data_IF_997761073699
#
_entry.id   IF_997761073699
#
_cell.length_a   1.000
_cell.length_b   1.000
_cell.length_c   1.000
_cell.angle_alpha   90.00
_cell.angle_beta   90.00
_cell.angle_gamma   90.00
#
_symmetry.space_group_name_H-M   'P 1'
#
loop_
_entity.id
_entity.type
_entity.pdbx_description
1 polymer ?
#
# COMPACT_ATOMS: atom_id res chain seq x y z
N UNK A 1 22.32 -16.31 0.27
CA UNK A 1 21.67 -15.21 -0.80
C UNK A 1 20.12 -15.14 -0.38
N UNK A 2 19.66 -13.80 0.56
CA UNK A 2 18.18 -13.98 0.09
C UNK A 2 17.46 -14.11 -1.45
N UNK A 3 16.01 -14.71 -1.00
CA UNK A 3 15.61 -14.77 -2.80
C UNK A 3 15.14 -12.61 -2.92
N UNK A 4 14.86 -12.63 -4.12
CA UNK A 4 15.14 -11.16 -4.39
C UNK A 4 13.25 -10.84 -3.98
N UNK A 5 13.15 -9.74 -3.25
CA UNK A 5 11.59 -9.39 -2.91
C UNK A 5 10.94 -9.89 -4.60
N UNK A 6 11.15 -9.22 -5.93
CA UNK A 6 10.05 -9.32 -6.67
C UNK A 6 10.15 -10.62 -7.12
N UNK A 7 10.59 -11.88 -6.66
CA UNK A 7 10.44 -13.37 -7.25
C UNK A 7 9.42 -13.83 -6.37
N UNK A 8 9.26 -13.37 -4.95
CA UNK A 8 8.38 -13.80 -3.95
C UNK A 8 7.18 -13.05 -4.46
N UNK A 9 7.20 -12.12 -4.62
CA UNK A 9 5.32 -11.49 -5.36
C UNK A 9 5.45 -12.01 -6.84
N UNK A 10 6.38 -11.96 -7.74
CA UNK A 10 5.81 -12.86 -8.67
C UNK A 10 4.79 -14.52 -8.64
N UNK A 11 5.68 -15.18 -7.43
CA UNK A 11 5.23 -16.63 -7.26
C UNK A 11 3.67 -15.95 -6.36
N UNK A 12 3.52 -14.67 -5.63
CA UNK A 12 2.20 -14.57 -4.98
C UNK A 12 1.58 -14.33 -6.01
N UNK A 13 1.68 -13.31 -7.38
CA UNK A 13 0.10 -13.06 -7.97
C UNK A 13 0.00 -14.34 -9.22
N UNK A 14 1.27 -15.43 -9.26
CA UNK A 14 0.69 -16.73 -9.56
C UNK A 14 -0.13 -17.65 -9.02
N UNK A 15 0.09 -17.59 -7.69
CA UNK A 15 -0.45 -18.03 -6.65
C UNK A 15 -2.16 -17.78 -6.88
N UNK A 16 -2.20 -16.47 -6.54
CA UNK A 16 -3.11 -15.70 -6.46
C UNK A 16 -4.08 -16.04 -7.96
N UNK A 17 -3.81 -16.09 -9.27
CA UNK A 17 -4.32 -16.36 -10.17
C UNK A 17 -4.98 -17.66 -10.33
N UNK A 18 -4.38 -18.56 -10.13
CA UNK A 18 -4.79 -20.21 -9.64
C UNK A 18 -5.66 -20.94 -8.61
N UNK A 19 -5.53 -19.48 -7.76
CA UNK A 19 -6.93 -19.53 -6.45
C UNK A 19 -8.31 -18.97 -7.27
N UNK A 20 -8.14 -18.10 -8.30
CA UNK A 20 -9.18 -17.17 -8.88
C UNK A 20 -9.45 -18.48 -10.00
N UNK A 21 -8.66 -19.04 -10.41
CA UNK A 21 -9.30 -20.12 -11.43
C UNK A 21 -9.81 -21.34 -10.89
N UNK A 22 -9.81 -21.52 -9.45
CA UNK A 22 -10.39 -22.81 -9.09
C UNK A 22 -11.63 -23.00 -8.05
N UNK A 23 -12.29 -23.82 -8.87
CA UNK A 23 -13.68 -24.12 -7.87
C UNK A 23 -14.17 -23.71 -6.95
N UNK A 24 -13.08 -24.54 -5.74
CA UNK A 24 -12.68 -24.75 -4.67
C UNK A 24 -11.25 -24.31 -3.82
N UNK A 25 -11.39 -22.74 -3.50
CA UNK A 25 -9.90 -22.58 -3.12
C UNK A 25 -9.57 -23.03 -2.11
N UNK A 26 -8.46 -24.09 -1.98
CA UNK A 26 -7.35 -24.53 -0.74
C UNK A 26 -6.60 -23.64 -0.64
N UNK A 27 -6.39 -22.62 0.33
CA UNK A 27 -5.46 -21.22 0.68
C UNK A 27 -4.14 -22.39 1.06
N UNK A 28 -4.26 -23.03 2.35
CA UNK A 28 -3.69 -23.97 2.89
C UNK A 28 -2.28 -25.03 2.08
N UNK A 29 -3.49 -25.54 0.89
CA UNK A 29 -2.66 -26.38 0.24
C UNK A 29 -1.69 -25.47 -0.96
N UNK A 30 -2.40 -24.65 -1.14
CA UNK A 30 -1.28 -23.47 -2.22
C UNK A 30 -0.06 -23.12 -1.16
N UNK A 31 -0.65 -22.46 -0.25
CA UNK A 31 0.64 -22.50 0.60
C UNK A 31 2.31 -23.13 1.15
N UNK A 32 1.58 -24.39 1.22
CA UNK A 32 2.73 -25.35 1.51
C UNK A 32 3.17 -25.32 -0.40
N UNK A 33 2.19 -25.54 -1.29
CA UNK A 33 2.90 -26.05 -2.32
C UNK A 33 3.79 -24.90 -3.07
N UNK A 34 3.46 -23.12 -2.81
CA UNK A 34 4.53 -22.40 -3.19
C UNK A 34 5.05 -21.44 -2.39
N UNK A 35 5.26 -22.26 -1.43
CA UNK A 35 6.18 -21.84 0.27
C UNK A 35 5.93 -19.99 0.36
N UNK A 36 4.56 -19.48 0.38
CA UNK A 36 4.29 -18.77 0.61
C UNK A 36 3.73 -18.63 2.08
N UNK A 37 4.20 -16.96 2.63
CA UNK A 37 3.50 -16.44 3.96
C UNK A 37 2.15 -16.69 3.61
N UNK A 38 1.12 -17.85 4.43
CA UNK A 38 -0.81 -17.72 4.84
C UNK A 38 -1.11 -15.65 4.15
N UNK A 39 -0.16 -15.31 5.01
CA UNK A 39 -0.34 -13.71 5.80
C UNK A 39 -0.63 -13.12 3.79
N UNK A 40 0.86 -13.25 3.72
CA UNK A 40 0.82 -12.35 1.98
C UNK A 40 -0.20 -12.64 1.26
N UNK A 41 -0.17 -13.98 0.88
CA UNK A 41 -1.60 -14.55 0.02
C UNK A 41 -2.52 -14.10 0.47
N UNK A 42 -3.12 -14.16 1.41
CA UNK A 42 -4.73 -13.30 2.08
C UNK A 42 -4.91 -12.30 1.81
N UNK A 43 -3.76 -11.23 1.95
CA UNK A 43 -3.34 -9.75 1.72
C UNK A 43 -3.67 -9.63 0.05
N UNK A 44 -2.77 -10.33 -0.51
CA UNK A 44 -3.04 -10.19 -1.92
C UNK A 44 -4.49 -10.53 -2.46
N UNK A 45 -4.92 -11.46 -1.92
CA UNK A 45 -6.00 -12.06 -3.03
C UNK A 45 -7.10 -10.80 -2.22
N UNK A 46 -7.20 -10.60 -1.32
CA UNK A 46 -7.86 -9.24 -0.84
C UNK A 46 -7.81 -7.99 -1.27
N UNK A 47 -6.91 -7.87 -2.42
CA UNK A 47 -6.48 -6.82 -3.05
C UNK A 47 -5.52 -6.06 -2.54
N UNK A 48 -4.70 -6.35 -1.31
CA UNK A 48 -4.32 -5.41 -0.90
C UNK A 48 -2.69 -5.15 -1.93
N UNK A 49 -2.39 -4.05 -2.55
CA UNK A 49 -1.19 -4.14 -3.10
C UNK A 49 0.14 -4.51 -2.12
N UNK A 50 1.48 -4.62 -2.88
CA UNK A 50 2.62 -4.81 -2.42
C UNK A 50 3.30 -3.84 -1.90
N UNK A 51 3.89 -3.99 -0.68
CA UNK A 51 4.85 -2.69 -0.46
C UNK A 51 5.57 -2.08 -0.49
N UNK A 52 5.87 -2.83 -2.54
CA UNK A 52 6.43 -1.76 -3.21
C UNK A 52 5.96 -1.31 -3.84
N UNK A 53 4.71 -1.16 -4.16
CA UNK A 53 3.46 -0.67 -4.92
C UNK A 53 2.80 0.12 -4.19
N UNK A 54 2.82 0.20 -2.82
CA UNK A 54 2.43 0.96 -1.83
C UNK A 54 2.78 2.34 -1.84
N UNK A 55 2.12 3.49 -2.18
CA UNK A 55 2.64 5.08 -1.62
C UNK A 55 3.30 5.36 -0.40
N UNK A 56 4.62 5.10 -0.13
CA UNK A 56 4.99 5.40 1.06
C UNK A 56 4.69 6.38 2.15
N UNK A 57 3.59 6.16 2.72
CA UNK A 57 2.97 7.06 4.16
C UNK A 57 3.72 7.66 4.96
N UNK A 58 4.20 9.12 5.05
CA UNK A 58 4.72 9.53 6.00
C UNK A 58 6.31 9.66 5.82
N UNK A 59 6.66 9.57 4.72
CA UNK A 59 7.95 10.09 4.15
C UNK A 59 8.17 11.55 4.19
N UNK A 60 9.29 11.73 3.94
CA UNK A 60 9.96 13.66 4.12
C UNK A 60 9.42 13.84 2.53
N UNK A 61 9.15 14.94 3.06
CA UNK A 61 7.96 15.65 1.69
C UNK A 61 9.12 16.50 0.89
N UNK A 62 9.05 16.24 0.23
CA UNK A 62 10.02 17.66 -1.05
C UNK A 62 9.49 18.72 -1.23
N UNK A 63 10.31 19.54 -1.73
CA UNK A 63 10.24 21.19 -1.57
C UNK A 63 8.88 21.72 -2.17
N UNK A 64 8.21 21.04 -3.17
CA UNK A 64 7.01 20.91 -4.06
C UNK A 64 5.82 20.53 -3.05
N UNK A 65 6.21 19.41 -2.81
CA UNK A 65 5.12 18.74 -2.31
C UNK A 65 4.66 19.81 -0.50
N UNK A 66 6.02 20.28 0.38
CA UNK A 66 6.08 21.13 1.23
C UNK A 66 5.35 22.58 0.52
N UNK A 67 5.45 23.06 -0.49
CA UNK A 67 4.87 24.07 -0.72
C UNK A 67 2.99 23.74 -1.02
N UNK A 68 3.01 22.97 -1.05
CA UNK A 68 1.19 22.59 -1.53
C UNK A 68 0.58 22.32 -0.54
N UNK A 69 1.43 21.86 0.86
CA UNK A 69 1.23 22.23 2.12
C UNK A 69 0.75 23.15 2.43
N UNK A 70 1.89 24.52 2.65
CA UNK A 70 1.93 25.21 3.02
C UNK A 70 0.33 26.19 2.09
N UNK A 71 0.56 26.19 0.60
CA UNK A 71 -0.49 26.37 0.25
C UNK A 71 -1.88 26.00 0.47
N UNK A 72 -2.40 24.72 1.68
CA UNK A 72 -3.30 24.12 1.81
C UNK A 72 -3.77 24.82 3.19
N UNK A 73 -2.41 24.93 4.20
CA UNK A 73 -2.68 25.65 5.10
C UNK A 73 -2.88 27.20 5.03
N UNK A 74 -2.92 28.23 4.21
CA UNK A 74 -3.44 29.40 4.08
C UNK A 74 -4.53 29.57 3.58
N UNK A 75 -5.15 28.29 2.64
CA UNK A 75 -6.03 28.11 2.32
C UNK A 75 -7.07 27.99 3.47
N UNK A 76 -7.03 27.17 4.51
CA UNK A 76 -7.47 27.10 5.78
C UNK A 76 -7.56 28.23 6.85
N UNK A 77 -6.66 29.33 6.74
CA UNK A 77 -6.92 30.32 6.73
C UNK A 77 -7.80 31.48 6.31
N UNK A 78 -7.48 31.24 5.57
CA UNK A 78 -8.40 32.25 4.41
C UNK A 78 -10.00 31.76 4.75
N UNK A 79 -10.71 30.53 5.27
CA UNK A 79 -11.76 30.19 5.10
C UNK A 79 -12.09 30.46 6.59
N UNK A 80 -11.23 30.32 7.24
CA UNK A 80 -11.28 30.72 9.28
C UNK A 80 -11.22 29.21 9.77
N UNK A 81 -10.80 28.30 8.95
CA UNK A 81 -10.71 27.06 9.80
C UNK A 81 -8.92 26.57 10.57
N UNK A 82 -9.20 26.52 11.82
CA UNK A 82 -8.31 26.20 12.11
C UNK A 82 -8.01 25.04 12.18
N UNK A 83 -6.09 24.50 11.10
CA UNK A 83 -5.83 23.69 10.94
C UNK A 83 -5.25 22.89 12.24
N UNK A 84 -5.99 21.06 11.83
CA UNK A 84 -5.83 20.40 12.84
C UNK A 84 -4.89 19.61 12.10
N UNK A 85 -3.84 18.57 13.37
CA UNK A 85 -2.67 17.40 12.68
C UNK A 85 -3.16 16.93 12.02
N UNK A 86 -4.85 15.92 12.48
CA UNK A 86 -5.05 15.31 11.67
C UNK A 86 -5.50 15.45 10.02
N UNK A 87 -5.74 16.79 9.67
CA UNK A 87 -6.33 17.34 8.68
C UNK A 87 -4.88 17.72 7.96
N UNK A 88 -3.81 17.81 8.20
CA UNK A 88 -2.52 18.16 7.84
C UNK A 88 -1.78 16.66 6.74
N UNK A 89 -2.15 16.38 8.41
CA UNK A 89 -1.10 14.60 8.19
C UNK A 89 -2.26 13.88 6.85
N UNK A 90 -3.44 14.27 6.98
CA UNK A 90 -4.10 13.60 6.23
C UNK A 90 -3.78 13.77 4.54
N UNK A 91 -4.00 14.83 4.84
CA UNK A 91 -3.14 15.96 3.57
C UNK A 91 -2.57 15.80 2.63
N UNK A 92 -1.42 15.49 3.56
CA UNK A 92 0.35 15.27 2.81
C UNK A 92 0.16 14.32 3.07
N UNK A 93 -0.49 13.15 3.53
CA UNK A 93 -0.39 11.37 2.70
C UNK A 93 -1.21 11.08 1.63
N UNK A 94 -1.89 12.12 1.16
CA UNK A 94 -2.92 12.14 -0.39
C UNK A 94 -2.03 13.01 -1.39
N UNK A 95 -0.89 13.82 -0.85
CA UNK A 95 -0.09 14.54 -2.09
C UNK A 95 1.22 13.80 -2.13
N UNK A 96 1.14 12.16 -1.50
CA UNK A 96 2.06 11.36 -1.48
C UNK A 96 1.71 10.15 -2.82
#
# INVERSE_FOLDING_TARGET
MPESSSKIEDRILLTCKKLLESDRPNIAATVCEFDISKSCLQGRWKGCPAKSEQTPTNRKLMDDEELTVCLYLKHLDEIGTSARLSMISSYTNAIL
#
